data_IF_042654064083
#
_entry.id   IF_042654064083
#
_cell.length_a   1.000
_cell.length_b   1.000
_cell.length_c   1.000
_cell.angle_alpha   90.00
_cell.angle_beta   90.00
_cell.angle_gamma   90.00
#
_symmetry.space_group_name_H-M   'P 1'
#
loop_
_entity.id
_entity.type
_entity.pdbx_description
1 polymer ?
#
# COMPACT_ATOMS: atom_id res chain seq x y z
N UNK A 1 0.28 -21.33 -6.77
CA UNK A 1 0.15 -20.21 -5.69
C UNK A 1 1.57 -19.05 -5.90
N UNK A 2 1.26 -18.42 -7.16
CA UNK A 2 2.72 -17.08 -7.06
C UNK A 2 3.17 -16.59 -5.96
N UNK A 3 3.69 -15.77 -5.53
CA UNK A 3 3.91 -14.73 -4.41
C UNK A 3 4.87 -13.84 -4.95
N UNK A 4 4.40 -12.56 -4.55
CA UNK A 4 5.31 -11.29 -4.75
C UNK A 4 5.46 -11.00 -3.71
N UNK A 5 6.96 -9.56 -3.43
CA UNK A 5 7.16 -9.31 -2.16
C UNK A 5 8.05 -8.12 -2.62
N UNK A 6 7.42 -7.11 -2.49
CA UNK A 6 7.90 -5.76 -2.57
C UNK A 6 8.14 -4.85 -1.59
N UNK A 7 9.28 -4.17 -1.63
CA UNK A 7 9.75 -3.16 -1.11
C UNK A 7 9.72 -1.95 -0.75
N UNK A 8 8.55 -1.12 -0.36
CA UNK A 8 8.00 0.18 -0.72
C UNK A 8 8.33 1.37 -0.04
N UNK A 9 8.81 2.61 -0.21
CA UNK A 9 9.07 3.72 0.77
C UNK A 9 7.92 4.18 1.76
N UNK A 10 7.85 4.56 2.88
CA UNK A 10 7.07 4.58 3.82
C UNK A 10 6.04 5.90 3.47
N UNK A 11 4.77 5.45 3.58
CA UNK A 11 3.49 6.08 2.24
C UNK A 11 3.70 7.69 3.16
N UNK A 12 3.05 8.97 2.82
CA UNK A 12 2.56 10.01 3.42
C UNK A 12 1.29 9.57 4.21
N UNK A 13 0.83 10.12 5.07
CA UNK A 13 -0.06 10.09 6.09
C UNK A 13 -1.39 9.81 5.04
N UNK A 14 -2.32 9.38 5.54
CA UNK A 14 -4.15 9.84 4.59
C UNK A 14 -3.99 10.59 4.01
N UNK A 15 -3.80 11.74 5.60
CA UNK A 15 -4.71 12.97 5.07
C UNK A 15 -3.74 13.94 4.19
N UNK A 16 -2.13 13.45 4.16
CA UNK A 16 -1.38 14.21 3.17
C UNK A 16 -1.58 13.41 1.71
N UNK A 17 -2.18 12.04 1.80
CA UNK A 17 -2.61 11.53 0.52
C UNK A 17 -3.21 11.64 0.15
N UNK A 18 -4.93 12.43 0.68
CA UNK A 18 -5.93 12.74 -0.05
C UNK A 18 -6.05 13.98 0.56
N UNK A 19 -6.32 14.87 -0.25
CA UNK A 19 -6.95 16.55 -0.32
C UNK A 19 -8.30 16.71 -0.68
N UNK A 20 -8.55 17.07 0.15
CA UNK A 20 -10.41 17.94 -0.56
C UNK A 20 -9.85 19.19 -0.62
N UNK A 21 -10.73 20.05 -1.79
CA UNK A 21 -11.10 21.39 -2.05
C UNK A 21 -12.32 22.09 -1.31
N UNK A 22 -12.43 23.09 -1.37
CA UNK A 22 -13.42 24.12 -0.44
C UNK A 22 -14.84 23.59 -1.17
N UNK A 23 -14.55 22.81 -2.09
CA UNK A 23 -16.14 22.41 -3.00
C UNK A 23 -16.32 21.32 -3.00
N UNK A 24 -15.62 20.58 -1.63
CA UNK A 24 -16.08 19.07 -1.46
C UNK A 24 -15.51 17.94 -2.34
N UNK A 25 -14.60 18.33 -3.21
CA UNK A 25 -14.29 16.95 -4.49
C UNK A 25 -12.67 16.95 -3.94
N UNK A 26 -12.81 15.68 -3.68
CA UNK A 26 -11.64 14.75 -3.39
C UNK A 26 -10.21 14.46 -4.36
N UNK A 27 -9.38 14.43 -4.12
CA UNK A 27 -8.01 14.47 -5.59
C UNK A 27 -6.65 14.04 -4.13
N UNK A 28 -6.34 13.22 -5.15
CA UNK A 28 -5.13 12.77 -5.00
C UNK A 28 -3.58 13.54 -4.94
N UNK A 29 -2.91 14.45 -3.67
CA UNK A 29 -2.08 14.72 -3.63
C UNK A 29 -0.56 14.54 -4.25
N UNK A 30 -0.07 15.87 -4.64
CA UNK A 30 1.57 15.01 -5.41
C UNK A 30 2.20 14.38 -4.88
N UNK A 31 2.60 14.30 -2.97
CA UNK A 31 2.69 13.39 -2.07
C UNK A 31 2.45 11.72 -2.82
N UNK A 32 0.80 11.68 -2.78
CA UNK A 32 0.18 10.49 -3.18
C UNK A 32 0.57 10.33 -4.33
N UNK A 33 0.54 10.85 -5.44
CA UNK A 33 0.89 10.58 -7.01
C UNK A 33 2.05 10.03 -6.91
N UNK A 34 3.23 10.70 -6.16
CA UNK A 34 4.83 10.35 -5.72
C UNK A 34 4.99 8.79 -5.16
N UNK A 35 4.07 8.69 -4.44
CA UNK A 35 4.03 7.63 -3.17
C UNK A 35 3.18 5.93 -4.50
N UNK A 36 2.36 6.60 -5.47
CA UNK A 36 1.71 5.32 -6.43
C UNK A 36 2.53 5.24 -7.51
N UNK A 37 3.42 6.51 -7.99
CA UNK A 37 4.71 6.04 -9.00
C UNK A 37 5.40 5.31 -8.24
N UNK A 38 6.12 5.26 -7.05
CA UNK A 38 7.33 4.71 -6.51
C UNK A 38 6.48 2.94 -6.56
N UNK A 39 5.17 2.88 -5.91
CA UNK A 39 4.70 1.52 -5.88
C UNK A 39 4.46 0.87 -7.45
N UNK A 40 4.25 1.72 -8.37
CA UNK A 40 4.25 1.30 -9.66
C UNK A 40 5.68 1.15 -10.37
N UNK A 41 6.44 1.43 -9.96
CA UNK A 41 8.05 1.08 -10.41
C UNK A 41 8.51 0.04 -9.72
N UNK A 42 8.60 -0.38 -8.08
CA UNK A 42 8.73 -1.19 -7.73
C UNK A 42 8.03 -2.54 -8.22
N UNK A 43 6.78 -2.38 -8.73
CA UNK A 43 5.94 -3.97 -9.10
C UNK A 43 6.07 -3.76 -10.93
N UNK A 44 6.90 -2.74 -11.76
CA UNK A 44 7.08 -2.35 -13.17
C UNK A 44 7.05 -3.74 -14.07
N UNK A 45 7.56 -4.49 -13.56
CA UNK A 45 8.19 -5.99 -14.06
C UNK A 45 7.04 -7.26 -13.30
N UNK A 46 6.20 -6.95 -12.91
CA UNK A 46 5.38 -7.90 -12.21
C UNK A 46 3.66 -7.82 -13.40
N UNK A 47 3.45 -8.81 -13.03
CA UNK A 47 2.20 -9.62 -14.36
C UNK A 47 0.64 -8.94 -12.67
N UNK A 48 0.01 -9.07 -13.20
CA UNK A 48 -1.63 -8.83 -12.47
C UNK A 48 -1.51 -10.12 -11.84
N UNK A 49 -2.23 -10.00 -11.15
CA UNK A 49 -2.88 -11.11 -9.91
C UNK A 49 -3.94 -11.43 -10.70
N UNK A 50 -4.83 -12.48 -10.96
CA UNK A 50 -5.65 -13.19 -11.89
C UNK A 50 -6.87 -13.97 -10.66
N UNK A 51 -6.25 -14.14 -9.56
CA UNK A 51 -7.00 -14.97 -8.59
C UNK A 51 -7.14 -14.53 -7.25
N UNK A 52 -7.65 -14.25 -6.20
CA UNK A 52 -8.11 -14.14 -4.99
C UNK A 52 -6.68 -14.11 -4.19
N UNK A 53 -6.49 -12.96 -3.96
CA UNK A 53 -4.70 -12.96 -2.96
C UNK A 53 -4.74 -12.63 -1.58
N UNK A 54 -3.71 -13.10 -0.73
CA UNK A 54 -3.76 -12.26 0.21
C UNK A 54 -2.57 -11.08 0.04
N UNK A 55 -3.13 -9.94 1.44
CA UNK A 55 -2.07 -9.33 1.50
C UNK A 55 -1.34 -9.04 3.08
N UNK A 56 0.13 -9.28 3.00
CA UNK A 56 0.44 -9.02 4.29
C UNK A 56 1.15 -7.96 4.61
N UNK A 57 1.81 -6.82 5.20
CA UNK A 57 2.28 -5.71 5.57
C UNK A 57 2.81 -5.72 6.72
N UNK A 58 4.51 -6.02 6.37
CA UNK A 58 5.58 -5.83 7.62
C UNK A 58 5.81 -4.13 7.47
N UNK A 59 5.22 -3.22 9.02
CA UNK A 59 5.71 -1.73 8.98
C UNK A 59 7.10 -1.69 9.67
N UNK A 60 7.75 -1.12 8.94
CA UNK A 60 9.06 0.12 9.75
C UNK A 60 8.78 0.89 9.69
N UNK A 61 8.45 1.93 10.86
CA UNK A 61 7.90 3.17 11.00
C UNK A 61 8.92 4.30 11.28
N UNK A 62 8.80 5.59 10.75
CA UNK A 62 9.82 6.30 11.16
C UNK A 62 10.03 6.69 12.44
N UNK A 63 9.10 6.66 13.35
CA UNK A 63 8.85 7.05 14.99
C UNK A 63 7.98 6.47 15.66
N UNK A 64 7.96 6.81 16.49
CA UNK A 64 6.99 6.11 18.28
C UNK A 64 6.07 6.89 18.21
N UNK A 65 5.82 7.95 16.89
CA UNK A 65 4.75 8.81 17.55
C UNK A 65 3.28 7.32 16.86
N UNK A 66 2.38 7.48 18.05
CA UNK A 66 0.87 6.90 17.66
C UNK A 66 0.50 7.24 16.47
N UNK A 67 0.53 6.05 15.77
CA UNK A 67 -0.33 6.31 14.26
C UNK A 67 -1.72 5.08 13.78
N UNK A 68 -2.72 5.14 13.50
CA UNK A 68 -3.88 4.14 13.23
C UNK A 68 -3.13 3.23 11.85
N UNK A 69 -2.50 2.08 11.82
CA UNK A 69 -2.20 1.11 11.38
C UNK A 69 -3.23 1.10 9.96
N UNK A 70 -4.40 1.31 10.35
CA UNK A 70 -5.20 0.98 9.33
C UNK A 70 -5.63 1.72 7.91
N UNK A 71 -4.53 2.87 8.08
CA UNK A 71 -4.27 3.94 7.28
C UNK A 71 -3.69 3.90 6.13
N UNK A 72 -2.82 2.82 6.52
CA UNK A 72 -1.64 2.23 5.75
C UNK A 72 -2.34 1.54 4.77
N UNK A 73 -3.47 0.69 4.65
CA UNK A 73 -3.87 -0.10 4.22
C UNK A 73 -4.93 0.37 2.45
N UNK A 74 -5.52 1.79 3.42
CA UNK A 74 -5.91 2.66 2.35
C UNK A 74 -4.93 2.94 1.04
N UNK A 75 -4.02 3.42 1.65
CA UNK A 75 -2.95 3.93 0.74
C UNK A 75 -2.03 2.77 0.03
N UNK A 76 -1.67 1.88 0.54
CA UNK A 76 -0.93 0.64 0.04
C UNK A 76 -2.32 -0.22 -1.33
N UNK A 77 -3.49 -0.27 -0.92
CA UNK A 77 -4.40 -0.97 -1.73
C UNK A 77 -4.57 -0.20 -2.92
N UNK A 78 -5.14 1.20 -2.67
CA UNK A 78 -5.04 2.26 -3.80
C UNK A 78 -4.13 2.13 -4.98
N UNK A 79 -2.97 2.55 -3.95
CA UNK A 79 -1.57 2.45 -5.10
C UNK A 79 -1.32 0.94 -5.59
N UNK A 80 -1.53 -0.11 -4.97
CA UNK A 80 -1.29 -1.69 -5.31
C UNK A 80 -2.07 -1.88 -7.14
N UNK A 81 -3.52 -1.03 -6.62
CA UNK A 81 -4.59 -1.34 -7.76
C UNK A 81 -4.47 -0.49 -9.05
N UNK A 82 -3.61 0.71 -8.83
CA UNK A 82 -3.47 2.02 -9.94
C UNK A 82 -2.05 1.32 -10.26
N UNK A 83 -1.57 0.71 -9.69
CA UNK A 83 -0.06 -0.20 -9.97
C UNK A 83 -0.58 -1.67 -11.06
N UNK A 84 -1.87 -1.65 -11.57
CA UNK A 84 -2.06 -2.75 -12.24
C UNK A 84 -2.15 -4.36 -11.27
N UNK A 85 -1.37 -4.40 -10.50
CA UNK A 85 -1.09 -5.35 -9.63
C UNK A 85 -2.23 -6.44 -8.94
N UNK A 86 -3.47 -5.81 -8.42
CA UNK A 86 -4.98 -6.65 -8.36
C UNK A 86 -5.80 -5.50 -8.56
N UNK A 87 -6.19 -6.33 -9.65
CA UNK A 87 -7.77 -5.81 -10.26
C UNK A 87 -8.35 -4.49 -9.61
N UNK A 88 -8.78 -5.15 -8.27
CA UNK A 88 -9.89 -3.72 -7.44
C UNK A 88 -8.98 -3.99 -5.88
N UNK A 89 -9.44 -3.00 -4.90
CA UNK A 89 -9.05 -3.70 -3.55
C UNK A 89 -10.38 -3.79 -2.82
N UNK A 90 -11.35 -4.57 -2.94
CA UNK A 90 -12.21 -5.52 -2.99
C UNK A 90 -12.17 -6.68 -1.74
N UNK A 91 -13.40 -6.46 -1.02
CA UNK A 91 -13.14 -8.39 -0.22
C UNK A 91 -13.22 -9.64 -1.09
N UNK A 92 -13.61 -9.32 -2.63
CA UNK A 92 -13.55 -10.40 -3.67
C UNK A 92 -12.30 -11.16 -4.16
N UNK A 93 -10.85 -9.81 -4.26
CA UNK A 93 -9.73 -9.95 -4.60
C UNK A 93 -9.32 -9.76 -3.48
N UNK A 94 -8.92 -9.44 -2.51
CA UNK A 94 -8.30 -9.26 -1.18
C UNK A 94 -8.94 -9.92 0.01
N UNK A 95 -9.59 -11.08 0.07
CA UNK A 95 -10.60 -11.12 1.21
C UNK A 95 -9.70 -11.67 2.50
N UNK A 96 -8.15 -11.50 2.36
CA UNK A 96 -7.24 -11.91 3.40
C UNK A 96 -6.04 -10.65 3.91
N UNK A 97 -6.27 -9.87 5.17
CA UNK A 97 -5.43 -8.62 5.10
C UNK A 97 -4.52 -8.84 6.48
N UNK A 98 -3.33 -8.54 6.72
CA UNK A 98 -2.67 -8.65 8.22
C UNK A 98 -1.77 -7.83 8.11
N UNK A 99 -1.26 -6.94 9.03
CA UNK A 99 -0.46 -6.04 8.99
C UNK A 99 0.19 -5.96 10.61
N UNK A 100 1.61 -6.05 10.45
CA UNK A 100 2.53 -6.30 11.72
C UNK A 100 3.27 -4.78 11.61
N UNK A 101 3.51 -3.96 12.94
CA UNK A 101 4.23 -3.35 13.06
C UNK A 101 5.65 -3.48 14.19
N UNK A 102 6.98 -4.12 12.97
CA UNK A 102 7.80 -4.81 13.18
C UNK A 102 9.28 -4.05 13.95
N UNK A 103 8.91 -2.83 13.55
CA UNK A 103 10.28 -2.17 13.99
C UNK A 103 9.83 -0.26 14.04
N UNK A 104 10.67 0.03 14.51
CA UNK A 104 11.27 1.74 14.38
C UNK A 104 12.23 1.70 13.66
N UNK A 105 12.25 2.24 12.70
CA UNK A 105 13.92 2.53 11.54
C UNK A 105 13.88 3.63 11.41
N UNK A 106 14.15 4.86 11.85
CA UNK A 106 14.56 6.28 11.44
C UNK A 106 15.25 6.41 10.52
N UNK A 107 15.91 5.67 9.90
CA UNK A 107 16.88 5.71 8.53
C UNK A 107 16.30 4.96 7.22
N UNK A 108 15.32 3.72 7.79
CA UNK A 108 14.95 3.51 6.03
C UNK A 108 13.75 2.81 6.32
N UNK A 109 12.75 3.94 7.21
CA UNK A 109 10.92 3.64 7.08
C UNK A 109 10.61 3.25 6.15
N UNK A 110 9.68 2.25 5.87
CA UNK A 110 9.32 1.41 4.64
C UNK A 110 8.06 0.68 5.11
N UNK A 111 7.70 -0.38 4.16
CA UNK A 111 7.00 -1.19 4.09
C UNK A 111 7.49 -2.29 3.02
N UNK A 112 7.12 -3.79 3.76
CA UNK A 112 7.19 -4.89 3.11
C UNK A 112 5.99 -5.59 2.77
N UNK A 113 5.87 -5.37 1.86
CA UNK A 113 4.02 -5.75 0.73
C UNK A 113 4.50 -7.21 0.30
N UNK A 114 3.83 -8.48 1.11
CA UNK A 114 3.71 -9.70 0.56
C UNK A 114 2.22 -9.90 0.09
N UNK A 115 2.07 -10.20 -1.15
CA UNK A 115 0.81 -10.40 -1.65
C UNK A 115 0.80 -12.13 -2.39
N UNK A 116 0.08 -12.89 -1.88
CA UNK A 116 0.47 -14.31 -2.28
C UNK A 116 -1.07 -14.80 -2.53
N UNK A 117 -1.14 -15.55 -3.95
CA UNK A 117 -2.60 -16.14 -4.07
C UNK A 117 -3.00 -17.04 -3.32
N UNK A 118 -4.36 -17.04 -3.34
CA UNK A 118 -5.03 -18.18 -2.74
C UNK A 118 -5.14 -19.63 -3.18
N UNK A 119 -5.23 -19.49 -4.37
CA UNK A 119 -5.89 -20.65 -5.04
C UNK A 119 -4.45 -20.95 -6.38
#
# INVERSE_FOLDING_TARGET
MRQLAVNLPYPPSLNHYWRHTRQGRHYISKAGKTYRDAVLMACVKEKPFQSQVSIHIDVFVPDNRKRDPDNLWKVVLDSLTQANIIEDDCWQVVPRQSIDVVAVDKHNPRLVVTIKELA
#
